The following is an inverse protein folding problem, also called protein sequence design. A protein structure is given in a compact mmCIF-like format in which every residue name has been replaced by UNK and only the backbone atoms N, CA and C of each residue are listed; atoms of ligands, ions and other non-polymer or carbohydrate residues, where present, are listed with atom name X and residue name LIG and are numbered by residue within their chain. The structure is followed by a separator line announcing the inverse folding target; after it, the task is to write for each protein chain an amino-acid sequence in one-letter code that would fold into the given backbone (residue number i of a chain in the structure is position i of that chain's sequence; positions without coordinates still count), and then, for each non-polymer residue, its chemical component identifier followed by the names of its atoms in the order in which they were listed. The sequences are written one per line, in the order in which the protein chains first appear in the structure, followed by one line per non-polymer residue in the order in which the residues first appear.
data_IF_453140251464
#
_entry.id   IF_453140251464
#
_cell.length_a   1.000
_cell.length_b   1.000
_cell.length_c   1.000
_cell.angle_alpha   90.00
_cell.angle_beta   90.00
_cell.angle_gamma   90.00
#
_symmetry.space_group_name_H-M   'P 1'
#
loop_
_entity.id
_entity.type
_entity.pdbx_description
1 polymer ?
#
# COMPACT_ATOMS: atom_id res chain seq x y z
N UNK A 1 29.02 20.01 4.20
CA UNK A 1 27.59 19.41 3.81
C UNK A 1 27.05 18.35 4.82
N UNK A 2 26.00 18.45 5.38
CA UNK A 2 25.15 16.80 5.76
C UNK A 2 24.64 16.39 4.89
N UNK A 3 24.59 14.81 4.59
CA UNK A 3 23.81 14.50 3.42
C UNK A 3 22.63 13.62 4.42
N UNK A 4 20.98 13.70 3.82
CA UNK A 4 20.07 13.19 4.37
C UNK A 4 19.76 12.05 3.61
N UNK A 5 19.88 10.90 3.65
CA UNK A 5 19.02 10.00 2.69
C UNK A 5 19.45 10.39 1.08
N UNK A 6 20.48 10.65 0.90
CA UNK A 6 20.78 11.09 -0.48
C UNK A 6 20.92 12.23 -1.06
N UNK A 7 20.53 13.19 -0.02
CA UNK A 7 19.84 15.05 0.30
C UNK A 7 21.10 15.45 0.42
N UNK A 8 22.16 16.44 0.00
CA UNK A 8 23.22 17.36 0.16
C UNK A 8 22.34 18.58 0.62
N UNK A 9 22.91 19.02 1.71
CA UNK A 9 21.47 20.17 2.35
C UNK A 9 22.94 21.21 3.15
N UNK A 10 23.06 22.45 2.84
CA UNK A 10 24.02 23.50 3.19
C UNK A 10 23.90 23.76 4.81
N UNK A 11 24.61 23.19 5.50
CA UNK A 11 24.40 23.57 6.93
C UNK A 11 24.14 25.01 7.69
N UNK A 12 24.48 25.91 7.25
CA UNK A 12 23.42 27.22 7.54
C UNK A 12 22.27 27.77 7.23
N UNK A 13 22.24 27.04 5.93
CA UNK A 13 20.29 27.91 5.24
C UNK A 13 19.60 26.63 5.03
N UNK A 14 20.17 25.29 5.70
CA UNK A 14 18.95 24.32 5.20
C UNK A 14 18.75 24.29 3.75
N UNK A 15 19.19 24.69 2.73
CA UNK A 15 19.06 24.72 1.47
C UNK A 15 19.22 23.31 0.54
N UNK A 16 18.48 23.11 0.12
CA UNK A 16 19.12 21.75 -0.68
C UNK A 16 20.55 22.30 -1.59
N UNK A 17 21.48 21.22 -1.57
CA UNK A 17 22.71 21.78 -2.43
C UNK A 17 22.91 20.53 -3.76
N UNK A 18 22.30 19.65 -3.41
CA UNK A 18 22.67 18.53 -4.43
C UNK A 18 22.45 17.07 -3.95
N UNK A 19 21.79 16.55 -5.10
CA UNK A 19 21.64 15.15 -4.32
C UNK A 19 22.52 13.80 -5.37
N UNK A 20 22.70 12.77 -4.14
CA UNK A 20 23.55 11.65 -4.18
C UNK A 20 22.37 10.68 -4.77
N UNK A 21 22.59 10.21 -6.47
CA UNK A 21 22.39 9.08 -7.10
C UNK A 21 22.93 8.27 -7.01
N UNK A 22 22.23 6.74 -6.91
CA UNK A 22 22.93 5.40 -6.54
C UNK A 22 22.52 4.90 -8.02
N UNK A 23 24.20 3.91 -8.88
CA UNK A 23 23.26 3.60 -10.04
C UNK A 23 22.69 2.05 -10.37
N UNK A 24 22.63 1.87 -9.03
CA UNK A 24 21.39 0.65 -8.41
C UNK A 24 20.76 0.30 -7.90
N UNK A 25 19.62 -0.32 -7.88
CA UNK A 25 19.04 -0.51 -6.75
C UNK A 25 19.09 -0.83 -5.29
N UNK A 26 18.69 -0.21 -4.25
CA UNK A 26 18.72 -0.59 -2.74
C UNK A 26 19.43 -2.29 -2.39
N UNK A 27 18.01 -3.31 -3.17
CA UNK A 27 17.69 -4.12 -2.74
C UNK A 27 18.28 -5.30 -4.11
N UNK A 28 19.41 -4.50 -4.30
CA UNK A 28 20.12 -5.95 -5.03
C UNK A 28 21.37 -5.60 -4.25
N UNK A 29 21.73 -7.10 -3.98
CA UNK A 29 22.32 -7.79 -2.96
C UNK A 29 23.89 -8.33 -3.24
N UNK A 30 23.76 -8.95 -4.93
CA UNK A 30 24.75 -9.27 -5.68
C UNK A 30 25.95 -8.07 -6.11
N UNK A 31 25.45 -6.93 -5.93
CA UNK A 31 26.44 -5.78 -6.29
C UNK A 31 26.55 -4.37 -5.01
N UNK A 32 26.50 -4.97 -3.43
CA UNK A 32 26.78 -3.75 -2.33
C UNK A 32 27.90 -3.25 -2.55
N UNK A 33 28.81 -3.98 -2.81
CA UNK A 33 30.77 -3.43 -2.87
C UNK A 33 30.57 -2.66 -4.23
N UNK A 34 30.14 -2.64 -5.32
CA UNK A 34 30.08 -1.86 -6.65
C UNK A 34 29.02 -0.86 -6.91
N UNK A 35 28.36 -0.49 -6.08
CA UNK A 35 27.61 0.71 -6.17
C UNK A 35 28.51 2.01 -5.96
N UNK A 36 27.83 3.06 -7.29
CA UNK A 36 28.62 3.99 -7.45
C UNK A 36 26.90 5.28 -7.57
N UNK A 37 28.09 6.44 -6.46
CA UNK A 37 27.18 7.57 -6.35
C UNK A 37 27.76 8.63 -7.02
N UNK A 38 26.80 9.09 -7.68
CA UNK A 38 26.81 10.16 -8.84
C UNK A 38 26.51 11.56 -7.84
N UNK A 39 27.04 12.17 -7.45
CA UNK A 39 26.94 13.65 -7.00
C UNK A 39 26.24 14.68 -7.96
N UNK A 40 25.29 15.01 -7.95
CA UNK A 40 24.33 15.82 -8.83
C UNK A 40 23.85 17.09 -8.25
N UNK A 41 24.50 18.51 -8.68
CA UNK A 41 23.96 19.84 -8.26
C UNK A 41 22.56 19.76 -8.46
N UNK A 42 21.81 20.96 -7.22
CA UNK A 42 20.48 20.70 -7.21
C UNK A 42 20.05 21.37 -8.81
N UNK A 43 21.14 22.69 -8.63
CA UNK A 43 20.72 24.29 -9.08
C UNK A 43 21.53 24.12 -10.31
N UNK A 44 21.53 23.89 -11.95
CA UNK A 44 22.87 24.20 -12.96
C UNK A 44 23.52 25.36 -12.64
N UNK A 45 25.27 25.85 -12.25
CA UNK A 45 25.58 27.13 -12.13
C UNK A 45 25.60 27.76 -13.25
N UNK A 46 25.68 27.66 -14.55
CA UNK A 46 25.24 28.18 -15.50
C UNK A 46 24.27 28.81 -15.72
N UNK A 47 22.67 28.13 -16.13
CA UNK A 47 21.49 27.98 -16.42
C UNK A 47 20.59 28.61 -14.94
N UNK A 48 21.03 28.20 -13.39
CA UNK A 48 20.19 28.40 -12.42
C UNK A 48 19.00 27.91 -12.60
N UNK A 49 18.45 26.25 -12.85
CA UNK A 49 17.50 26.13 -13.62
C UNK A 49 17.69 24.29 -12.68
N UNK A 50 16.74 24.20 -11.62
CA UNK A 50 16.78 22.77 -11.04
C UNK A 50 17.10 21.53 -11.88
N UNK A 51 18.49 21.09 -11.61
CA UNK A 51 19.15 19.59 -12.60
C UNK A 51 18.16 18.30 -12.03
N UNK A 52 17.34 18.69 -10.84
CA UNK A 52 16.36 17.10 -10.32
C UNK A 52 15.39 18.31 -10.25
N UNK A 53 14.59 17.58 -10.09
CA UNK A 53 13.04 18.01 -9.64
C UNK A 53 12.52 17.11 -8.59
N UNK A 54 12.76 17.00 -7.62
CA UNK A 54 12.12 16.33 -6.28
C UNK A 54 10.39 16.53 -6.46
N UNK A 55 10.07 15.05 -5.98
CA UNK A 55 8.33 15.45 -6.06
C UNK A 55 7.99 14.65 -4.15
N UNK A 56 8.13 15.68 -3.55
CA UNK A 56 7.78 15.07 -2.05
C UNK A 56 6.52 16.27 -1.34
N UNK A 57 6.02 15.45 -0.87
CA UNK A 57 5.06 16.34 0.24
C UNK A 57 5.98 16.69 1.56
N UNK A 58 6.03 17.75 2.02
CA UNK A 58 6.49 18.03 2.74
C UNK A 58 5.52 18.12 4.23
N UNK A 59 5.61 17.55 4.91
CA UNK A 59 4.58 17.69 5.83
C UNK A 59 5.44 18.42 7.57
N UNK A 60 6.41 18.91 7.47
CA UNK A 60 7.27 19.34 8.64
C UNK A 60 8.49 19.67 8.36
N UNK A 61 9.29 21.13 9.32
CA UNK A 61 10.36 21.60 8.58
C UNK A 61 11.63 20.68 8.51
N UNK A 62 12.86 20.46 7.93
CA UNK A 62 13.93 19.92 7.79
C UNK A 62 13.89 18.63 7.02
N UNK A 63 12.33 18.25 6.48
CA UNK A 63 12.36 17.20 5.76
C UNK A 63 12.79 17.60 3.97
N UNK A 64 13.58 16.67 4.52
CA UNK A 64 14.12 16.46 3.19
C UNK A 64 14.59 15.18 1.98
N UNK A 65 13.34 14.43 2.58
CA UNK A 65 12.54 12.89 2.35
C UNK A 65 11.20 12.53 2.32
N UNK A 66 10.43 12.73 1.11
CA UNK A 66 8.90 12.54 1.36
C UNK A 66 8.76 10.91 2.06
N UNK A 67 7.62 10.88 3.05
CA UNK A 67 6.98 9.52 3.62
C UNK A 67 5.93 8.85 2.25
N UNK A 68 6.25 7.59 2.15
CA UNK A 68 4.88 6.99 1.82
C UNK A 68 3.73 7.29 1.90
N UNK A 69 2.77 7.50 1.10
CA UNK A 69 0.96 7.62 1.42
C UNK A 69 0.68 6.70 2.23
N UNK A 70 1.83 5.73 1.81
CA UNK A 70 1.27 4.12 2.24
C UNK A 70 1.61 4.18 3.78
N UNK A 71 3.04 4.99 4.14
CA UNK A 71 3.40 4.74 5.26
C UNK A 71 2.05 4.15 6.38
N UNK A 72 1.16 4.80 7.24
CA UNK A 72 0.42 4.71 8.23
C UNK A 72 -0.67 3.50 8.15
N UNK A 73 -0.66 3.29 6.71
CA UNK A 73 -1.64 1.23 6.44
C UNK A 73 -0.71 0.64 6.48
N UNK A 74 0.72 0.41 6.53
CA UNK A 74 1.63 -0.47 6.06
C UNK A 74 1.28 -1.72 6.87
N UNK A 75 1.70 -1.52 8.12
CA UNK A 75 1.33 -2.31 8.94
C UNK A 75 -0.19 -3.43 9.47
N UNK A 76 -1.02 -2.65 8.81
CA UNK A 76 -2.56 -3.31 8.59
C UNK A 76 -2.55 -4.11 7.41
N UNK A 77 -2.05 -3.88 6.21
CA UNK A 77 -1.98 -4.21 5.50
C UNK A 77 -1.05 -5.64 5.36
N UNK A 78 0.59 -5.18 6.20
CA UNK A 78 0.71 -6.67 6.35
C UNK A 78 -0.16 -7.71 7.42
N UNK A 79 -0.53 -7.03 8.50
CA UNK A 79 -1.36 -8.30 9.49
C UNK A 79 -2.76 -8.95 8.71
N UNK A 80 -2.92 -7.98 7.56
CA UNK A 80 -3.82 -8.61 7.33
C UNK A 80 -3.73 -9.80 6.25
N UNK A 81 -2.49 -9.33 5.53
CA UNK A 81 -1.96 -11.07 4.60
C UNK A 81 -1.64 -11.78 6.05
N UNK A 82 -0.96 -11.77 6.94
CA UNK A 82 -0.73 -12.74 7.74
C UNK A 82 -1.22 -13.75 8.30
N UNK A 83 -3.23 -12.97 8.43
CA UNK A 83 -3.95 -13.30 9.17
C UNK A 83 -5.00 -14.07 8.03
N UNK A 84 -5.18 -13.80 6.75
CA UNK A 84 -5.83 -14.64 5.82
C UNK A 84 -4.74 -15.82 5.52
N UNK A 85 -3.54 -15.49 5.08
CA UNK A 85 -2.46 -16.87 5.46
C UNK A 85 -2.62 -17.91 6.15
N UNK A 86 -3.21 -17.64 7.59
CA UNK A 86 -3.29 -18.68 8.52
C UNK A 86 -4.78 -19.02 8.60
N UNK A 87 -5.64 -18.24 8.61
CA UNK A 87 -6.92 -18.93 8.24
C UNK A 87 -6.68 -19.52 6.96
N UNK A 88 -6.48 -19.93 6.15
CA UNK A 88 -5.85 -20.22 4.93
C UNK A 88 -5.46 -21.70 4.77
N UNK A 89 -4.55 -22.03 5.78
CA UNK A 89 -3.32 -23.12 6.67
C UNK A 89 -4.05 -23.70 7.40
N UNK A 90 -5.26 -22.84 8.29
CA UNK A 90 -5.85 -23.81 8.86
C UNK A 90 -6.96 -24.37 8.70
N UNK A 91 -7.73 -23.26 7.58
CA UNK A 91 -8.72 -24.83 6.49
C UNK A 91 -8.47 -25.34 6.15
N UNK A 92 -7.13 -25.51 5.82
CA UNK A 92 -6.31 -27.00 4.85
C UNK A 92 -5.62 -27.83 5.79
N UNK A 93 -5.19 -27.55 7.24
CA UNK A 93 -4.92 -28.23 8.30
C UNK A 93 -6.48 -29.27 9.07
N UNK A 94 -7.28 -28.52 8.79
CA UNK A 94 -8.99 -29.21 9.03
C UNK A 94 -9.23 -29.63 8.16
N UNK A 95 -9.10 -29.65 6.64
CA UNK A 95 -9.64 -30.50 5.72
C UNK A 95 -8.95 -31.87 5.92
N UNK A 96 -7.40 -31.95 6.55
CA UNK A 96 -7.00 -33.20 6.62
C UNK A 96 -6.95 -33.89 8.14
N UNK A 97 -7.69 -33.11 9.15
CA UNK A 97 -7.78 -33.63 10.35
C UNK A 97 -8.75 -33.91 10.39
N UNK A 98 -9.62 -34.90 10.47
CA UNK A 98 -11.29 -35.11 10.49
C UNK A 98 -11.07 -36.18 11.42
N UNK A 99 -10.32 -36.62 12.98
CA UNK A 99 -11.10 -37.57 13.95
C UNK A 99 -9.55 -37.26 14.70
N UNK A 100 -9.26 -37.20 16.02
CA UNK A 100 -8.90 -37.53 17.01
C UNK A 100 -8.92 -38.85 18.03
N UNK A 101 -8.42 -39.60 18.11
CA UNK A 101 -8.67 -40.56 18.97
C UNK A 101 -7.91 -40.48 20.56
N UNK A 102 -8.86 -40.29 21.15
CA UNK A 102 -8.41 -40.15 22.75
C UNK A 102 -8.50 -41.38 23.43
N UNK A 103 -7.12 -42.08 24.23
CA UNK A 103 -7.18 -42.70 24.82
C UNK A 103 -7.57 -42.52 26.69
N UNK A 104 -8.47 -43.01 27.38
CA UNK A 104 -8.89 -42.80 28.38
C UNK A 104 -8.07 -43.61 29.28
N UNK A 105 -7.10 -42.95 29.35
CA UNK A 105 -6.26 -43.66 30.30
C UNK A 105 -6.60 -43.81 32.25
N UNK A 106 -6.69 -45.01 32.52
CA UNK A 106 -7.04 -45.77 33.68
C UNK A 106 -6.47 -45.01 34.65
N UNK A 107 -6.94 -43.92 35.68
CA UNK A 107 -6.25 -43.35 36.66
C UNK A 107 -5.53 -43.99 37.69
N UNK A 108 -5.82 -45.25 37.67
CA UNK A 108 -4.90 -46.31 38.36
C UNK A 108 -3.41 -46.26 38.00
N UNK A 109 -3.44 -45.92 36.62
CA UNK A 109 -2.04 -46.76 35.87
C UNK A 109 -1.12 -45.07 35.99
N UNK A 110 -0.07 -45.48 37.04
CA UNK A 110 0.76 -44.28 36.87
C UNK A 110 1.40 -43.69 35.03
N UNK A 111 1.89 -42.35 34.98
CA UNK A 111 2.44 -42.14 33.72
C UNK A 111 3.84 -42.78 33.63
N UNK A 112 4.18 -43.06 34.83
CA UNK A 112 5.57 -43.57 34.61
C UNK A 112 5.58 -45.58 34.94
N UNK A 113 5.53 -46.05 33.63
CA UNK A 113 4.96 -47.45 34.22
C UNK A 113 5.69 -48.04 35.27
N UNK A 114 4.36 -49.09 35.68
CA UNK A 114 4.79 -49.86 37.32
C UNK A 114 5.80 -51.35 36.65
N UNK A 115 6.67 -51.20 36.02
CA UNK A 115 7.08 -52.42 35.77
C UNK A 115 8.62 -52.43 35.80
N UNK A 116 8.82 -51.46 36.67
CA UNK A 116 10.35 -51.14 37.58
C UNK A 116 11.32 -51.34 36.80
N UNK A 117 11.10 -51.68 35.08
CA UNK A 117 12.51 -52.01 34.09
C UNK A 117 12.11 -50.44 32.98
N UNK A 118 11.87 -49.43 33.28
CA UNK A 118 12.23 -48.23 32.48
C UNK A 118 11.33 -48.19 31.37
N UNK A 119 10.96 -49.35 30.51
CA UNK A 119 10.48 -49.42 29.56
C UNK A 119 9.50 -48.38 28.84
N UNK A 120 9.42 -47.75 28.56
CA UNK A 120 8.37 -46.42 28.01
C UNK A 120 7.66 -48.01 26.75
N UNK A 121 6.45 -47.77 26.85
CA UNK A 121 5.75 -48.82 25.83
C UNK A 121 5.65 -47.63 24.56
N UNK A 122 6.38 -47.65 23.77
CA UNK A 122 6.62 -47.06 22.48
C UNK A 122 5.25 -47.55 21.65
N UNK A 123 4.02 -46.81 21.47
CA UNK A 123 3.10 -47.43 21.39
C UNK A 123 3.14 -46.70 20.00
N UNK A 124 3.57 -47.47 19.32
CA UNK A 124 3.30 -47.19 17.45
C UNK A 124 2.61 -46.18 16.97
N UNK A 125 2.24 -45.29 16.82
CA UNK A 125 1.23 -44.47 16.15
C UNK A 125 0.91 -45.52 15.05
N UNK A 126 -0.56 -45.75 15.47
CA UNK A 126 -1.78 -47.01 14.64
C UNK A 126 -1.98 -45.99 13.59
N UNK A 127 -1.94 -46.68 12.65
CA UNK A 127 -2.50 -45.88 11.05
C UNK A 127 -3.87 -46.11 10.83
N UNK A 128 -4.41 -45.04 10.83
CA UNK A 128 -5.85 -45.12 10.87
C UNK A 128 -6.15 -44.75 9.30
N UNK A 129 -7.25 -45.72 9.08
CA UNK A 129 -7.44 -45.35 7.10
C UNK A 129 -8.44 -44.11 7.51
N UNK A 130 -8.37 -43.29 7.11
CA UNK A 130 -9.03 -42.42 6.59
C UNK A 130 -9.50 -42.47 4.91
N UNK A 131 -10.34 -42.85 4.58
CA UNK A 131 -10.98 -42.81 3.10
C UNK A 131 -12.57 -43.17 3.44
N UNK A 132 -13.17 -43.22 2.32
CA UNK A 132 -14.72 -43.23 2.05
C UNK A 132 -15.38 -44.51 2.53
N UNK A 133 -15.60 -44.61 3.48
CA UNK A 133 -16.20 -45.69 3.93
C UNK A 133 -15.60 -46.75 5.27
N UNK A 134 -14.43 -46.00 5.25
CA UNK A 134 -13.20 -46.81 6.10
C UNK A 134 -14.22 -47.39 7.64
N UNK A 135 -14.00 -48.06 8.00
CA UNK A 135 -14.78 -48.52 9.00
C UNK A 135 -13.27 -48.43 10.40
N UNK A 136 -13.16 -48.19 11.21
CA UNK A 136 -12.02 -47.97 11.98
C UNK A 136 -12.69 -48.52 14.08
N UNK A 137 -12.69 -49.67 14.51
CA UNK A 137 -12.34 -50.43 15.09
C UNK A 137 -11.55 -50.05 16.72
N UNK A 138 -12.09 -49.16 17.29
CA UNK A 138 -11.62 -48.51 18.72
C UNK A 138 -11.55 -50.03 19.52
N UNK A 139 -9.82 -49.46 20.37
CA UNK A 139 -10.00 -50.79 21.49
C UNK A 139 -10.89 -50.11 22.51
N UNK A 140 -11.03 -50.89 23.44
CA UNK A 140 -11.48 -50.91 25.12
C UNK A 140 -11.05 -49.52 25.48
N UNK A 141 -11.93 -48.51 26.36
CA UNK A 141 -11.05 -46.98 26.82
C UNK A 141 -10.94 -46.11 25.45
N UNK A 142 -10.74 -46.33 24.33
CA UNK A 142 -11.35 -45.70 22.96
C UNK A 142 -12.28 -44.65 22.60
N UNK A 143 -12.06 -43.37 22.48
CA UNK A 143 -13.17 -42.83 22.23
C UNK A 143 -12.93 -41.77 20.93
N UNK A 144 -13.30 -41.81 19.95
CA UNK A 144 -13.13 -41.28 18.88
C UNK A 144 -13.95 -39.51 18.46
N UNK A 145 -13.32 -38.70 19.15
CA UNK A 145 -13.84 -37.06 18.98
C UNK A 145 -13.62 -36.60 17.26
N UNK A 146 -14.54 -35.72 16.89
CA UNK A 146 -15.12 -35.83 15.75
C UNK A 146 -14.07 -34.14 16.10
N UNK A 147 -13.26 -34.03 15.52
CA UNK A 147 -12.47 -32.27 15.65
C UNK A 147 -13.64 -31.69 15.00
N UNK A 148 -13.99 -31.20 15.35
CA UNK A 148 -15.00 -30.03 14.85
C UNK A 148 -14.43 -28.76 15.18
N UNK A 149 -13.83 -28.31 14.26
CA UNK A 149 -13.36 -26.70 14.30
C UNK A 149 -14.23 -25.53 14.48
N UNK A 150 -14.20 -25.17 15.69
CA UNK A 150 -15.37 -24.17 16.08
C UNK A 150 -14.77 -22.92 15.81
N UNK A 151 -13.89 -22.73 14.93
CA UNK A 151 -12.91 -21.74 13.67
C UNK A 151 -14.59 -20.79 13.13
N UNK A 152 -14.67 -19.84 13.82
CA UNK A 152 -15.95 -19.15 12.53
C UNK A 152 -15.48 -18.19 11.86
N UNK A 153 -15.86 -19.21 10.68
CA UNK A 153 -15.67 -18.77 8.92
C UNK A 153 -16.19 -17.45 8.77
N UNK A 154 -17.42 -17.24 9.69
CA UNK A 154 -18.12 -15.75 9.79
C UNK A 154 -17.35 -14.53 9.94
N UNK A 155 -16.15 -14.89 11.25
CA UNK A 155 -15.72 -13.46 11.74
C UNK A 155 -14.44 -13.11 10.64
N UNK A 156 -14.21 -14.19 9.71
CA UNK A 156 -13.37 -13.56 8.36
C UNK A 156 -13.38 -12.42 7.92
N UNK A 157 -14.98 -12.18 7.34
CA UNK A 157 -15.54 -11.67 6.30
C UNK A 157 -15.50 -9.94 7.11
N UNK A 158 -16.34 -10.14 8.09
CA UNK A 158 -16.24 -9.17 9.32
C UNK A 158 -14.80 -8.12 9.68
N UNK A 159 -13.63 -9.57 10.14
CA UNK A 159 -12.68 -8.28 10.14
C UNK A 159 -11.73 -7.71 9.24
N UNK A 160 -11.88 -8.60 7.92
CA UNK A 160 -11.34 -7.89 6.62
C UNK A 160 -12.00 -6.51 6.26
N UNK A 161 -13.30 -6.51 6.12
CA UNK A 161 -14.21 -5.46 5.82
C UNK A 161 -13.94 -4.27 7.02
N UNK A 162 -13.79 -4.63 8.26
CA UNK A 162 -13.14 -3.50 9.45
C UNK A 162 -11.57 -3.30 9.29
N UNK A 163 -10.79 -3.84 9.03
CA UNK A 163 -9.47 -3.45 8.64
C UNK A 163 -9.62 -2.63 6.95
N UNK A 164 -10.27 -3.13 5.87
CA UNK A 164 -9.94 -2.54 5.07
C UNK A 164 -10.79 -0.51 5.02
N UNK A 165 -11.98 -1.07 6.53
CA UNK A 165 -11.95 0.28 6.08
C UNK A 165 -11.11 1.45 7.48
N UNK A 166 -10.22 0.78 7.88
CA UNK A 166 -9.32 1.74 8.73
C UNK A 166 -8.14 1.78 7.52
N UNK A 167 -7.70 0.88 6.51
CA UNK A 167 -6.76 1.47 5.58
C UNK A 167 -7.34 2.29 5.18
N UNK A 168 -8.54 2.41 4.31
CA UNK A 168 -9.41 3.55 3.61
C UNK A 168 -8.82 4.73 3.83
N UNK A 169 -9.92 4.79 5.18
CA UNK A 169 -9.61 5.98 6.27
C UNK A 169 -8.07 6.49 6.26
N UNK A 170 -7.04 5.47 6.39
CA UNK A 170 -5.68 6.02 6.27
C UNK A 170 -5.03 6.51 4.97
N UNK A 171 -5.74 6.45 3.80
CA UNK A 171 -5.64 6.62 2.59
C UNK A 171 -6.49 7.78 1.47
N UNK A 172 -7.35 8.43 2.72
CA UNK A 172 -8.44 8.72 2.29
C UNK A 172 -9.48 8.52 1.38
N UNK A 173 -9.21 6.82 0.96
CA UNK A 173 -10.15 6.71 -0.03
C UNK A 173 -11.38 5.83 0.98
N UNK A 174 -13.05 6.14 0.09
CA UNK A 174 -13.99 5.77 0.57
C UNK A 174 -13.95 3.96 1.02
N UNK A 175 -14.70 3.90 1.98
CA UNK A 175 -14.98 2.38 1.99
C UNK A 175 -15.88 1.36 0.50
N UNK A 176 -16.33 2.49 0.13
CA UNK A 176 -17.21 1.62 -1.09
C UNK A 176 -16.53 1.66 -2.04
N UNK A 177 -15.58 2.51 -2.58
CA UNK A 177 -14.64 2.96 -3.50
C UNK A 177 -13.66 1.67 -3.39
N UNK A 178 -13.00 1.21 -2.09
CA UNK A 178 -11.64 0.33 -2.03
C UNK A 178 -12.10 -0.93 -2.03
N UNK A 179 -13.28 -1.22 -1.82
CA UNK A 179 -14.10 -2.81 -1.68
C UNK A 179 -14.73 -2.84 -3.03
N UNK A 180 -14.99 -2.26 -3.47
CA UNK A 180 -15.86 -2.34 -4.77
C UNK A 180 -17.49 -2.16 -4.17
N UNK A 181 -17.77 -2.08 -3.48
CA UNK A 181 -19.04 -2.03 -2.96
C UNK A 181 -20.12 -1.48 -2.72
N UNK A 182 -21.25 -0.98 -3.49
CA UNK A 182 -22.29 -0.43 -3.48
C UNK A 182 -23.78 -0.77 -2.81
N UNK A 183 -23.41 -0.74 -2.00
CA UNK A 183 -24.62 -1.01 -0.97
C UNK A 183 -25.98 -0.41 -0.64
N UNK A 184 -24.68 1.52 -0.56
CA UNK A 184 -25.23 1.98 0.30
C UNK A 184 -26.71 3.17 -0.94
N UNK A 185 -27.48 3.64 -0.11
CA UNK A 185 -27.90 4.62 -1.20
C UNK A 185 -27.40 5.83 -1.81
N UNK A 186 -28.34 5.86 -3.19
CA UNK A 186 -27.48 6.58 -4.16
C UNK A 186 -27.14 8.17 -3.55
N UNK A 187 -27.90 8.64 -2.55
CA UNK A 187 -27.24 10.01 -1.47
C UNK A 187 -26.07 9.85 -1.27
N UNK A 188 -25.99 8.58 -0.22
CA UNK A 188 -24.87 8.38 0.67
C UNK A 188 -23.27 7.98 -0.47
N UNK A 189 -23.88 7.46 -0.98
CA UNK A 189 -22.64 7.16 -2.11
C UNK A 189 -21.69 8.39 -3.10
N UNK A 190 -23.31 9.18 -3.39
CA UNK A 190 -22.70 10.50 -4.20
C UNK A 190 -22.29 11.24 -2.90
N UNK A 191 -22.24 11.34 -1.07
CA UNK A 191 -21.70 12.20 -0.69
C UNK A 191 -19.90 11.78 -0.58
N UNK A 192 -20.26 10.10 -0.50
CA UNK A 192 -18.99 9.75 -0.46
C UNK A 192 -17.97 9.82 -1.69
N UNK A 193 -18.19 9.85 -2.73
CA UNK A 193 -17.83 10.27 -3.93
C UNK A 193 -17.47 11.84 -3.78
N UNK A 194 -18.50 12.94 -3.24
CA UNK A 194 -17.81 14.15 -3.18
C UNK A 194 -17.02 14.36 -2.40
N UNK A 195 -16.50 14.06 -1.47
CA UNK A 195 -15.45 14.00 -0.56
C UNK A 195 -14.22 13.28 -1.05
N UNK A 196 -14.27 12.33 -1.69
CA UNK A 196 -13.04 11.74 -2.58
C UNK A 196 -12.27 12.27 -3.85
N UNK A 197 -13.49 13.19 -4.62
CA UNK A 197 -13.05 14.00 -5.32
C UNK A 197 -12.44 15.42 -4.82
N UNK A 198 -12.91 15.59 -3.64
CA UNK A 198 -11.91 17.31 -2.96
C UNK A 198 -10.67 16.80 -2.49
N UNK A 199 -10.33 15.27 -2.30
CA UNK A 199 -9.11 15.09 -1.67
C UNK A 199 -7.81 14.74 -2.82
N UNK A 200 -9.17 14.34 -4.11
CA UNK A 200 -8.25 13.76 -5.88
C UNK A 200 -7.90 15.30 -6.10
N UNK A 201 -8.64 16.22 -5.74
CA UNK A 201 -8.47 17.56 -6.65
C UNK A 201 -7.61 18.30 -6.11
N UNK A 202 -6.99 17.89 -4.75
CA UNK A 202 -6.29 18.83 -3.92
C UNK A 202 -4.26 17.72 -4.45
N UNK A 203 -4.69 16.90 -4.42
CA UNK A 203 -3.76 15.94 -5.08
C UNK A 203 -3.46 16.26 -6.38
N UNK A 204 -4.66 16.23 -7.34
CA UNK A 204 -4.07 16.88 -8.85
C UNK A 204 -3.19 18.58 -8.64
N UNK A 205 -3.72 19.39 -7.80
CA UNK A 205 -3.15 20.53 -7.86
C UNK A 205 -1.59 20.28 -7.07
N UNK A 206 -1.80 19.55 -6.66
CA UNK A 206 0.04 19.26 -5.66
C UNK A 206 0.51 19.11 -6.87
N UNK A 207 0.29 18.00 -7.72
CA UNK A 207 0.93 17.51 -9.12
C UNK A 207 1.38 18.11 -10.20
N UNK A 208 0.34 19.04 -10.38
CA UNK A 208 -0.05 20.24 -11.34
C UNK A 208 1.27 20.91 -10.97
N UNK A 209 1.54 21.85 -9.89
CA UNK A 209 2.37 22.87 -9.07
C UNK A 209 3.90 22.32 -8.86
N UNK A 210 3.90 21.17 -8.72
CA UNK A 210 5.22 20.36 -8.27
C UNK A 210 5.88 19.45 -9.57
N UNK A 211 5.02 19.17 -10.27
CA UNK A 211 5.82 18.46 -11.73
C UNK A 211 5.16 19.11 -13.13
N UNK A 212 4.01 19.36 -13.20
CA UNK A 212 3.44 19.62 -14.78
C UNK A 212 4.23 21.07 -15.03
N UNK A 213 3.79 21.85 -14.15
CA UNK A 213 3.63 23.54 -14.43
C UNK A 213 6.06 23.56 -14.73
N UNK A 214 6.88 22.95 -13.40
CA UNK A 214 8.20 23.51 -13.85
C UNK A 214 8.57 22.58 -15.39
N UNK A 215 7.84 21.31 -15.67
CA UNK A 215 8.03 20.67 -17.23
C UNK A 215 7.83 21.88 -18.23
N UNK A 216 6.52 21.98 -17.85
CA UNK A 216 6.42 22.98 -18.85
C UNK A 216 6.79 24.50 -19.37
N UNK A 217 6.92 24.49 -18.13
CA UNK A 217 7.67 26.06 -18.14
C UNK A 217 9.04 26.22 -18.95
N UNK A 218 9.94 25.05 -18.89
CA UNK A 218 11.27 24.91 -19.37
C UNK A 218 10.38 24.47 -20.68
N UNK A 219 9.57 23.43 -21.40
CA UNK A 219 9.83 23.19 -22.56
C UNK A 219 9.41 24.23 -23.21
N UNK A 220 8.43 25.67 -23.05
CA UNK A 220 8.47 26.13 -23.46
C UNK A 220 9.05 27.18 -23.72
N UNK A 221 9.91 27.52 -22.38
CA UNK A 221 11.33 28.37 -22.60
C UNK A 221 11.88 27.93 -23.79
N UNK A 222 12.22 26.55 -23.77
CA UNK A 222 13.43 26.07 -25.03
C UNK A 222 12.27 26.17 -25.85
N UNK A 223 11.72 25.58 -26.44
CA UNK A 223 10.48 25.93 -27.89
C UNK A 223 10.90 27.55 -28.21
N UNK A 224 10.55 28.64 -27.22
CA UNK A 224 10.70 29.96 -28.31
C UNK A 224 12.42 30.11 -28.28
N UNK A 225 13.10 30.01 -26.99
CA UNK A 225 14.94 29.54 -27.70
C UNK A 225 14.44 29.03 -29.19
N UNK A 226 13.94 28.25 -29.52
CA UNK A 226 14.78 27.42 -30.66
C UNK A 226 13.75 28.07 -32.01
N UNK A 227 13.25 28.55 -31.88
CA UNK A 227 12.23 29.92 -32.54
C UNK A 227 10.97 28.79 -33.20
N UNK A 228 10.73 27.78 -32.54
CA UNK A 228 9.07 26.55 -32.56
C UNK A 228 7.88 27.75 -32.48
N UNK A 229 8.27 28.18 -31.33
CA UNK A 229 6.86 29.36 -30.53
C UNK A 229 7.35 30.91 -30.99
N UNK A 230 6.28 31.41 -31.55
CA UNK A 230 6.65 32.83 -31.93
C UNK A 230 6.22 33.36 -30.50
N UNK A 231 6.74 33.82 -29.83
CA UNK A 231 6.41 34.38 -28.31
C UNK A 231 6.85 36.14 -28.15
N UNK A 232 6.44 37.33 -28.84
CA UNK A 232 7.40 38.35 -28.98
C UNK A 232 7.67 38.96 -27.58
N UNK A 233 9.06 39.46 -27.25
CA UNK A 233 9.01 39.81 -25.53
C UNK A 233 8.96 38.86 -24.52
N UNK A 234 8.78 37.37 -24.81
CA UNK A 234 9.27 36.67 -23.98
C UNK A 234 10.21 37.03 -22.91
N UNK A 235 11.79 36.70 -22.97
CA UNK A 235 12.84 37.24 -22.46
C UNK A 235 13.00 38.22 -22.01
N UNK A 236 12.80 39.33 -22.68
CA UNK A 236 12.82 40.81 -22.51
C UNK A 236 11.99 41.54 -21.25
N UNK A 237 10.62 40.89 -21.05
CA UNK A 237 9.34 41.33 -20.16
C UNK A 237 8.91 40.18 -19.01
N UNK A 238 9.43 40.07 -18.15
CA UNK A 238 9.23 38.96 -16.88
C UNK A 238 7.25 39.19 -16.88
N UNK A 239 6.40 40.08 -17.09
CA UNK A 239 5.12 40.19 -17.32
C UNK A 239 4.55 38.92 -18.32
N UNK A 240 5.36 39.64 -19.22
CA UNK A 240 4.67 38.93 -20.57
C UNK A 240 5.06 37.77 -20.79
N UNK A 241 6.37 37.24 -19.94
CA UNK A 241 6.65 35.70 -19.72
C UNK A 241 5.88 35.16 -18.93
N UNK A 242 5.15 35.51 -17.88
CA UNK A 242 4.48 34.79 -17.26
C UNK A 242 3.09 34.64 -17.84
N UNK A 243 2.41 35.79 -18.41
CA UNK A 243 1.27 35.93 -19.58
C UNK A 243 1.45 34.27 -20.30
N UNK A 244 2.27 34.72 -21.07
CA UNK A 244 2.78 33.24 -21.54
C UNK A 244 2.59 31.50 -21.29
N UNK A 245 3.49 31.63 -19.95
CA UNK A 245 3.25 30.77 -19.12
C UNK A 245 2.20 30.28 -18.49
N UNK A 246 0.96 31.15 -17.82
CA UNK A 246 -0.06 31.21 -17.89
C UNK A 246 -0.79 29.88 -18.33
N UNK A 247 -0.83 28.63 -17.71
CA UNK A 247 -1.85 27.48 -18.49
C UNK A 247 -2.57 27.19 -17.70
N UNK A 248 -4.26 26.73 -17.90
CA UNK A 248 -4.83 26.17 -17.70
C UNK A 248 -4.45 24.40 -17.86
N UNK A 249 -4.75 23.70 -16.54
CA UNK A 249 -4.65 22.26 -16.66
C UNK A 249 -6.26 21.55 -16.44
N UNK A 250 -6.63 20.92 -17.33
CA UNK A 250 -7.69 20.34 -17.78
C UNK A 250 -7.46 18.78 -17.29
N UNK A 251 -8.30 18.75 -15.92
CA UNK A 251 -7.70 16.75 -16.01
C UNK A 251 -9.11 16.30 -16.08
N UNK A 252 -9.41 15.22 -16.05
CA UNK A 252 -10.41 14.64 -16.12
C UNK A 252 -10.93 14.80 -15.54
N UNK A 253 -12.48 14.73 -15.24
CA UNK A 253 -13.73 14.61 -14.19
C UNK A 253 -14.38 13.38 -13.83
N UNK A 254 -15.01 13.76 -12.58
CA UNK A 254 -15.63 12.63 -12.44
C UNK A 254 -16.82 12.74 -13.05
N UNK A 255 -17.49 11.39 -14.43
CA UNK A 255 -18.27 11.29 -14.58
C UNK A 255 -19.82 12.01 -13.40
N UNK A 256 -21.00 11.90 -13.89
CA UNK A 256 -21.65 11.99 -13.17
C UNK A 256 -22.90 10.33 -13.02
N UNK A 257 -23.18 10.54 -11.49
CA UNK A 257 -24.09 9.07 -12.11
C UNK A 257 -25.26 9.01 -12.65
N UNK A 258 -26.06 10.22 -12.70
CA UNK A 258 -26.76 10.09 -13.44
C UNK A 258 -27.05 11.17 -14.63
N UNK A 259 -26.71 11.07 -15.81
CA UNK A 259 -26.33 11.48 -16.73
C UNK A 259 -27.58 12.24 -17.32
N UNK A 260 -28.87 12.45 -16.88
CA UNK A 260 -30.22 13.12 -16.92
C UNK A 260 -29.83 14.27 -16.32
N UNK A 261 -29.44 14.49 -15.22
CA UNK A 261 -29.42 15.27 -14.48
C UNK A 261 -28.17 16.57 -14.94
N UNK A 262 -27.12 15.17 -15.43
CA UNK A 262 -25.83 15.85 -15.90
C UNK A 262 -26.09 17.11 -17.37
N UNK A 263 -27.05 16.38 -17.85
CA UNK A 263 -27.76 17.22 -19.08
C UNK A 263 -28.83 18.34 -18.68
N UNK A 264 -29.23 18.46 -17.85
CA UNK A 264 -29.62 19.36 -17.34
C UNK A 264 -29.46 20.36 -16.72
N UNK A 265 -27.99 20.09 -16.07
CA UNK A 265 -27.85 20.99 -15.85
C UNK A 265 -26.29 21.98 -16.46
N UNK A 266 -26.38 20.96 -17.84
CA UNK A 266 -25.86 21.86 -18.85
C UNK A 266 -26.78 23.11 -19.56
N UNK A 267 -28.20 22.38 -19.48
CA UNK A 267 -29.29 23.61 -19.97
C UNK A 267 -29.53 24.84 -19.03
N UNK A 268 -29.06 24.65 -18.09
CA UNK A 268 -29.31 25.87 -17.15
C UNK A 268 -28.10 26.85 -17.41
N UNK A 269 -26.98 25.93 -17.74
CA UNK A 269 -25.62 26.94 -17.20
C UNK A 269 -25.35 27.40 -18.98
#
# INVERSE_FOLDING_TARGET
NPIYDGVEVDKVTGKVVAYWVCDKYPNDYTSIYQRKWTRIEAVGKETGLPNILQLMESERPEQYRGVSLLAPVMERILQTNRYSESVVATAVLHAKQTMVIEKVSDPTLSPFGQDGKGNIPTTRARDVAIGNGAVNVLKAGEKMNAFKPEQPTTTYESFIRTVATEIGAGLEIPKGQLLKEFNSSYSATRGELLEFQKYVKMNQQWFISDFCKPIYERWFTEAVARGRIKAPKFFSNPIIRQAYLNCEWIVPSFGQIDPTKEAQALEIA
#
